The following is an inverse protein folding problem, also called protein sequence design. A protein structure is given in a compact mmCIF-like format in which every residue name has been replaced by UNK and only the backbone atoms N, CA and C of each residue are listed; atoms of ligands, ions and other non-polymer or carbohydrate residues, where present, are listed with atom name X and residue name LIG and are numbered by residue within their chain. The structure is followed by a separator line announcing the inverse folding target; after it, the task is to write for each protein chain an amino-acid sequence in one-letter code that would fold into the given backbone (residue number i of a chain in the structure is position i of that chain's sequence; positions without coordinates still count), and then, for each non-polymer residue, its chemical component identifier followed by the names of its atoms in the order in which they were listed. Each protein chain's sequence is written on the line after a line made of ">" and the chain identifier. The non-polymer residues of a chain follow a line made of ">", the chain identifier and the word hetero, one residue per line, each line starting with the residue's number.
data_IF_444518966206
#
_entry.id   IF_444518966206
#
_cell.length_a   1.000
_cell.length_b   1.000
_cell.length_c   1.000
_cell.angle_alpha   90.00
_cell.angle_beta   90.00
_cell.angle_gamma   90.00
#
_symmetry.space_group_name_H-M   'P 1'
#
loop_
_entity.id
_entity.type
_entity.pdbx_description
1 polymer ?
#
# COMPACT_ATOMS: atom_id res chain seq x y z
N UNK A 1 -31.23 -2.76 10.67
CA UNK A 1 -29.96 -2.32 11.03
C UNK A 1 -29.34 -0.78 11.10
N UNK A 2 -29.80 -0.58 12.39
CA UNK A 2 -29.67 1.06 13.13
C UNK A 2 -28.79 1.57 12.24
N UNK A 3 -29.12 2.93 11.81
CA UNK A 3 -28.32 4.32 11.40
C UNK A 3 -26.96 4.08 12.19
N UNK A 4 -26.98 3.86 12.93
CA UNK A 4 -26.10 4.28 14.92
C UNK A 4 -24.31 3.55 13.91
N UNK A 5 -24.93 2.07 13.51
CA UNK A 5 -23.47 1.66 12.90
C UNK A 5 -23.06 1.68 11.58
N UNK A 6 -23.63 3.03 10.66
CA UNK A 6 -23.44 3.10 9.77
C UNK A 6 -22.47 4.47 10.39
N UNK A 7 -22.48 5.54 10.97
CA UNK A 7 -21.63 6.32 11.82
C UNK A 7 -20.24 5.64 12.21
N UNK A 8 -20.13 4.58 12.83
CA UNK A 8 -18.97 4.07 13.19
C UNK A 8 -18.13 3.67 13.03
N UNK A 9 -18.20 4.12 11.14
CA UNK A 9 -17.13 3.89 9.90
C UNK A 9 -16.39 5.07 9.59
N UNK A 10 -16.99 6.56 10.16
CA UNK A 10 -16.26 7.97 9.78
C UNK A 10 -15.39 8.75 10.40
N UNK A 11 -14.84 8.17 11.33
CA UNK A 11 -13.85 8.73 12.52
C UNK A 11 -12.80 7.50 13.11
N UNK A 12 -11.30 7.30 12.69
CA UNK A 12 -10.67 6.76 13.51
C UNK A 12 -10.26 7.50 14.77
N UNK A 13 -10.41 6.62 15.50
CA UNK A 13 -9.61 6.83 17.15
C UNK A 13 -8.47 6.63 17.29
N UNK A 14 -7.36 7.06 17.79
CA UNK A 14 -5.80 6.77 18.29
C UNK A 14 -5.38 5.45 18.28
N UNK A 15 -6.89 4.89 19.34
CA UNK A 15 -7.12 3.03 19.36
C UNK A 15 -7.04 2.28 18.17
N UNK A 16 -8.29 2.80 17.79
CA UNK A 16 -8.56 1.52 16.26
C UNK A 16 -6.94 1.75 15.24
N UNK A 17 -6.51 3.00 15.29
CA UNK A 17 -4.64 3.43 14.25
C UNK A 17 -3.68 2.15 15.05
N UNK A 18 -3.24 2.55 16.08
CA UNK A 18 -2.75 1.79 17.10
C UNK A 18 -2.61 0.12 16.47
N UNK A 19 -4.13 -0.59 17.17
CA UNK A 19 -4.19 -1.52 16.76
C UNK A 19 -4.34 -2.13 15.81
N UNK A 20 -4.64 -1.64 14.41
CA UNK A 20 -4.45 -1.44 12.93
C UNK A 20 -3.56 -1.57 12.31
N UNK A 21 -2.77 -0.60 13.06
CA UNK A 21 -0.88 -0.51 12.82
C UNK A 21 -0.44 -1.90 13.34
N UNK A 22 -0.25 -2.09 14.36
CA UNK A 22 0.39 -3.24 15.22
C UNK A 22 0.04 -4.15 14.26
N UNK A 23 -0.83 -4.87 13.69
CA UNK A 23 -1.50 -6.25 12.70
C UNK A 23 -0.43 -6.34 11.25
N UNK A 24 -0.66 -4.83 10.66
CA UNK A 24 0.30 -4.39 9.43
C UNK A 24 1.73 -4.69 10.11
N UNK A 25 2.39 -4.26 10.99
CA UNK A 25 3.31 -4.05 11.17
C UNK A 25 3.97 -6.46 11.74
N UNK A 26 2.76 -6.54 12.14
CA UNK A 26 3.24 -8.22 12.04
C UNK A 26 3.03 -8.87 10.70
N UNK A 27 2.24 -8.22 9.99
CA UNK A 27 2.48 -9.05 9.18
C UNK A 27 3.34 -8.58 7.70
N UNK A 28 3.97 -7.12 7.85
CA UNK A 28 5.21 -6.90 7.53
C UNK A 28 6.47 -8.03 7.70
N UNK A 29 6.85 -7.72 8.95
CA UNK A 29 7.89 -8.74 9.94
C UNK A 29 7.67 -10.31 8.95
N UNK A 30 6.39 -10.62 9.46
CA UNK A 30 6.08 -12.23 8.56
C UNK A 30 6.08 -12.35 7.48
N UNK A 31 6.30 -11.20 6.57
CA UNK A 31 6.77 -11.16 4.97
C UNK A 31 8.28 -11.27 4.54
N UNK A 32 8.64 -10.12 5.55
CA UNK A 32 10.49 -9.36 5.59
C UNK A 32 10.04 -8.49 4.78
N UNK A 33 9.35 -7.81 5.30
CA UNK A 33 9.62 -5.89 4.94
C UNK A 33 10.19 -5.15 5.85
N UNK A 34 9.66 -5.84 7.34
CA UNK A 34 10.09 -4.99 8.52
C UNK A 34 11.74 -5.27 9.00
N UNK A 35 12.34 -3.66 8.75
CA UNK A 35 13.60 -4.10 9.14
C UNK A 35 14.21 -2.76 9.77
N UNK A 36 15.28 -2.54 10.48
CA UNK A 36 15.42 -0.97 10.63
C UNK A 36 14.95 0.06 10.18
N UNK A 37 15.26 0.22 9.25
CA UNK A 37 14.72 1.59 8.39
C UNK A 37 13.28 1.65 8.10
N UNK A 38 12.29 0.78 8.50
CA UNK A 38 10.79 0.30 8.20
C UNK A 38 10.60 0.56 9.91
N UNK A 39 11.39 0.60 10.50
CA UNK A 39 11.39 0.91 12.12
C UNK A 39 11.26 1.80 12.49
N UNK A 40 11.92 2.89 12.04
CA UNK A 40 11.99 4.93 11.77
C UNK A 40 10.86 5.06 11.11
N UNK A 41 9.20 4.30 10.72
CA UNK A 41 8.33 5.22 9.92
C UNK A 41 7.56 4.88 11.11
N UNK A 42 7.32 6.29 11.41
CA UNK A 42 6.11 6.81 11.90
C UNK A 42 4.88 6.69 11.66
N UNK A 43 3.80 6.56 12.29
CA UNK A 43 2.44 6.56 11.65
C UNK A 43 1.67 7.64 12.65
N UNK A 44 1.20 8.53 12.64
CA UNK A 44 0.21 9.55 13.07
C UNK A 44 -1.04 9.48 12.44
N UNK A 45 -1.91 9.59 13.51
CA UNK A 45 -2.92 10.07 13.26
C UNK A 45 -3.63 12.04 13.02
N UNK A 46 -3.66 12.28 11.63
CA UNK A 46 -3.72 13.26 11.06
C UNK A 46 -5.14 13.61 11.84
N UNK A 47 -5.35 15.07 11.54
CA UNK A 47 -6.75 15.38 12.56
C UNK A 47 -8.11 15.37 11.01
N UNK A 48 -7.53 15.89 9.94
CA UNK A 48 -8.43 15.92 8.91
C UNK A 48 -7.42 15.64 7.75
N UNK A 49 -8.26 14.94 6.66
CA UNK A 49 -7.20 15.16 4.77
C UNK A 49 -8.65 14.41 3.90
N UNK A 50 -8.01 14.56 3.06
CA UNK A 50 -8.53 14.82 1.51
C UNK A 50 -8.44 12.87 1.06
N UNK A 51 -6.90 12.82 1.52
CA UNK A 51 -7.09 11.30 0.86
C UNK A 51 -7.39 10.08 2.36
N UNK A 52 -7.16 8.97 2.21
CA UNK A 52 -7.20 8.06 3.35
C UNK A 52 -6.15 8.04 4.16
N UNK A 53 -4.75 7.96 3.76
CA UNK A 53 -3.71 8.33 4.27
C UNK A 53 -2.79 8.68 3.17
N UNK A 54 -1.76 9.10 3.69
CA UNK A 54 -0.55 9.67 2.97
C UNK A 54 0.25 9.32 3.53
N UNK A 55 2.00 9.03 2.74
CA UNK A 55 3.17 8.74 3.40
C UNK A 55 4.09 10.09 2.68
N UNK A 56 5.11 11.07 3.75
CA UNK A 56 5.53 11.48 3.34
C UNK A 56 6.91 11.38 2.71
N UNK A 57 6.96 11.33 1.31
CA UNK A 57 7.73 10.42 0.12
C UNK A 57 8.84 11.78 0.16
N UNK A 58 10.20 11.60 0.30
CA UNK A 58 11.07 12.56 0.32
C UNK A 58 11.70 13.75 1.17
N UNK A 59 10.55 13.24 2.16
CA UNK A 59 10.64 14.33 3.25
C UNK A 59 11.29 13.43 4.62
N UNK A 60 10.61 13.60 5.87
CA UNK A 60 10.50 12.70 6.96
C UNK A 60 10.20 11.42 7.13
N UNK A 61 9.32 10.67 6.09
CA UNK A 61 8.93 9.49 5.58
C UNK A 61 7.58 8.85 6.56
N UNK A 62 7.37 9.70 7.40
CA UNK A 62 6.10 9.41 8.41
C UNK A 62 5.19 8.77 7.41
N UNK A 63 3.68 8.16 8.31
CA UNK A 63 2.50 7.75 7.19
C UNK A 63 1.51 8.70 8.18
N UNK A 64 0.72 9.29 7.94
CA UNK A 64 -0.53 10.22 8.42
C UNK A 64 -1.56 9.43 7.86
N UNK A 65 -2.36 9.39 8.85
CA UNK A 65 -4.09 8.68 8.60
C UNK A 65 -4.88 9.47 9.37
N UNK A 66 -5.59 10.19 8.18
CA UNK A 66 -6.78 10.98 9.22
C UNK A 66 -7.31 10.62 9.86
N UNK A 67 -8.46 11.22 10.48
CA UNK A 67 -9.26 10.25 11.67
C UNK A 67 -10.23 10.93 10.89
N UNK A 68 -10.70 11.85 9.83
CA UNK A 68 -11.53 12.17 8.72
C UNK A 68 -11.11 12.42 7.79
N UNK A 69 -11.70 11.40 7.05
CA UNK A 69 -11.11 11.37 5.93
C UNK A 69 -11.84 11.36 4.62
N UNK A 70 -11.79 12.73 3.54
CA UNK A 70 -13.28 12.89 2.45
C UNK A 70 -13.30 11.99 1.33
N UNK A 71 -12.06 11.29 1.41
CA UNK A 71 -12.61 9.98 -0.03
C UNK A 71 -13.08 9.00 0.79
N UNK A 72 -12.92 9.00 2.76
CA UNK A 72 -14.12 7.89 3.12
C UNK A 72 -15.52 8.01 3.14
N UNK A 73 -15.91 9.56 3.36
CA UNK A 73 -17.18 9.90 2.63
C UNK A 73 -17.53 9.92 1.05
N UNK A 74 -16.47 9.37 0.48
CA UNK A 74 -16.94 9.49 -1.17
C UNK A 74 -16.99 8.04 -1.75
N UNK A 75 -16.70 7.18 -1.02
CA UNK A 75 -16.63 5.71 -0.63
C UNK A 75 -18.02 5.31 -0.76
N UNK A 76 -18.91 6.17 -0.69
CA UNK A 76 -20.63 6.10 -1.17
C UNK A 76 -20.63 5.91 -2.25
N UNK A 77 -19.91 6.37 -3.18
CA UNK A 77 -20.21 6.19 -4.30
C UNK A 77 -19.07 5.29 -5.22
N UNK A 78 -19.26 4.10 -4.71
CA UNK A 78 -18.41 2.99 -6.02
C UNK A 78 -16.92 2.51 -5.51
N UNK A 79 -16.24 3.11 -4.45
CA UNK A 79 -15.05 2.09 -3.72
C UNK A 79 -15.40 0.81 -3.11
N UNK A 80 -14.49 -0.27 -3.35
CA UNK A 80 -14.74 -1.33 -2.49
C UNK A 80 -14.36 -1.11 -0.98
N UNK A 81 -15.01 -1.26 0.19
CA UNK A 81 -15.10 -0.61 1.42
C UNK A 81 -13.36 -0.84 2.04
N UNK A 82 -12.94 0.06 1.62
CA UNK A 82 -11.15 -0.08 2.17
C UNK A 82 -11.38 0.08 3.81
N UNK A 83 -10.66 -1.09 4.12
CA UNK A 83 -10.48 -1.23 5.65
C UNK A 83 -9.36 -0.28 6.15
N UNK A 84 -8.90 -0.14 7.35
CA UNK A 84 -8.11 0.48 7.92
C UNK A 84 -6.69 -0.28 7.70
N UNK A 85 -6.89 -1.25 7.91
CA UNK A 85 -5.54 -2.28 7.71
C UNK A 85 -5.21 -2.00 6.07
N UNK A 86 -6.25 -2.11 5.28
CA UNK A 86 -5.74 -2.41 4.25
C UNK A 86 -5.43 -0.62 3.29
N UNK A 87 -5.91 0.31 4.14
CA UNK A 87 -4.75 1.83 4.09
C UNK A 87 -3.64 1.68 4.40
N UNK A 88 -3.34 1.25 5.57
CA UNK A 88 -1.57 0.99 6.21
C UNK A 88 -1.16 0.53 5.64
N UNK A 89 -1.57 -0.75 5.02
CA UNK A 89 -0.65 -1.69 3.94
C UNK A 89 -0.37 -1.07 2.86
N UNK A 90 -0.99 -0.04 2.35
CA UNK A 90 -0.64 1.01 0.86
C UNK A 90 -0.01 1.85 1.17
N UNK A 91 0.00 2.44 2.04
CA UNK A 91 0.74 3.46 2.39
C UNK A 91 2.39 2.73 3.42
N UNK A 92 2.59 1.43 3.85
CA UNK A 92 3.75 1.04 3.95
C UNK A 92 4.21 0.71 2.99
N UNK A 93 3.37 0.41 1.46
CA UNK A 93 4.11 -0.15 -0.10
C UNK A 93 5.27 1.35 0.08
N UNK A 94 4.65 2.17 -0.39
CA UNK A 94 4.78 3.54 -0.18
C UNK A 94 6.12 4.05 0.79
N UNK A 95 6.00 3.69 1.88
CA UNK A 95 6.83 3.97 2.77
C UNK A 95 8.07 2.70 2.75
N UNK A 96 8.03 1.63 2.06
CA UNK A 96 8.85 0.32 1.54
C UNK A 96 9.83 0.90 0.60
N UNK A 97 9.27 1.77 -0.46
CA UNK A 97 9.43 1.90 -1.50
C UNK A 97 10.57 3.18 -1.27
N UNK A 98 9.88 4.15 -0.43
CA UNK A 98 11.49 5.52 0.31
C UNK A 98 12.42 4.89 0.37
N UNK A 99 12.12 3.95 2.10
CA UNK A 99 12.95 3.39 2.46
C UNK A 99 13.97 2.66 1.79
N UNK A 100 13.96 2.24 0.59
CA UNK A 100 14.50 1.05 -0.20
C UNK A 100 14.75 1.46 -1.97
N UNK A 101 14.87 2.85 -1.92
CA UNK A 101 15.07 3.63 -3.15
C UNK A 101 16.23 2.62 -4.40
N UNK A 102 16.97 1.96 -3.66
CA UNK A 102 18.00 1.35 -4.29
C UNK A 102 17.28 0.01 -4.78
N UNK A 103 16.33 -0.67 -4.33
CA UNK A 103 15.48 -1.88 -4.79
C UNK A 103 14.08 -1.02 -5.84
N UNK A 104 13.84 -0.23 -5.15
CA UNK A 104 12.64 0.57 -6.23
C UNK A 104 12.66 1.11 -7.29
N UNK A 105 14.11 1.84 -7.59
CA UNK A 105 14.48 2.74 -8.35
C UNK A 105 15.55 1.86 -9.97
N UNK A 106 15.22 0.89 -10.22
CA UNK A 106 15.58 -0.22 -10.52
C UNK A 106 14.65 -0.49 -12.41
N UNK A 107 15.44 -0.95 -13.27
CA UNK A 107 15.09 -1.95 -14.69
C UNK A 107 14.05 -2.72 -14.59
N UNK A 108 14.16 -3.61 -13.16
CA UNK A 108 13.44 -4.79 -12.55
C UNK A 108 11.70 -4.60 -12.40
N UNK A 109 12.14 -2.91 -11.86
CA UNK A 109 10.88 -2.32 -11.37
C UNK A 109 10.27 -2.10 -12.57
N UNK A 110 10.62 -1.44 -13.52
CA UNK A 110 9.86 -0.54 -14.73
C UNK A 110 9.92 -2.06 -15.77
N UNK A 111 10.61 -2.96 -15.96
CA UNK A 111 9.65 -3.83 -16.83
C UNK A 111 8.45 -4.89 -15.92
N UNK A 112 8.22 -4.69 -14.95
CA UNK A 112 7.15 -5.42 -14.35
C UNK A 112 6.16 -4.16 -14.30
N UNK A 113 6.35 -3.06 -14.08
CA UNK A 113 5.05 -1.92 -14.01
C UNK A 113 4.99 -1.01 -15.12
N UNK A 114 5.87 -1.69 -16.07
CA UNK A 114 5.87 -0.46 -17.17
C UNK A 114 7.05 0.36 -17.30
N UNK A 115 7.08 0.92 -16.37
CA UNK A 115 7.79 2.52 -16.04
C UNK A 115 8.31 2.55 -14.83
N UNK A 116 9.06 3.77 -14.10
CA UNK A 116 10.02 4.06 -13.34
C UNK A 116 8.84 4.18 -12.16
N UNK A 117 9.21 4.03 -11.31
CA UNK A 117 8.58 4.18 -10.12
C UNK A 117 7.93 5.42 -9.48
N UNK A 118 8.78 6.35 -9.65
CA UNK A 118 8.25 7.99 -9.94
C UNK A 118 7.70 8.19 -10.63
N UNK A 119 7.29 7.84 -11.86
CA UNK A 119 6.54 8.13 -13.10
C UNK A 119 4.78 8.58 -12.13
N UNK A 120 4.58 9.81 -12.72
CA UNK A 120 3.05 9.98 -12.66
C UNK A 120 2.32 9.99 -13.97
N UNK A 121 2.90 9.17 -15.04
CA UNK A 121 2.16 8.85 -16.04
C UNK A 121 1.17 7.67 -15.43
N UNK A 122 -0.52 8.20 -15.86
CA UNK A 122 -1.43 7.45 -15.88
C UNK A 122 -1.78 6.15 -17.01
N UNK A 123 -1.86 5.18 -16.90
CA UNK A 123 -2.44 4.25 -17.83
C UNK A 123 -3.87 4.06 -18.15
N UNK A 124 -4.37 3.73 -19.20
CA UNK A 124 -5.74 3.20 -19.03
C UNK A 124 -5.86 1.72 -18.23
N UNK A 125 -7.31 1.78 -17.45
CA UNK A 125 -7.43 0.31 -16.52
C UNK A 125 -7.14 -0.62 -17.69
N UNK A 126 -6.93 -1.61 -17.34
CA UNK A 126 -6.93 -3.28 -17.48
C UNK A 126 -6.77 -4.25 -16.43
N UNK A 127 -7.97 -4.71 -16.71
CA UNK A 127 -7.70 -6.26 -15.30
C UNK A 127 -7.03 -7.14 -15.23
N UNK A 128 -6.82 -7.29 -16.45
CA UNK A 128 -5.48 -7.98 -16.61
C UNK A 128 -4.04 -7.59 -16.26
N UNK A 129 -4.12 -6.23 -16.34
CA UNK A 129 -2.51 -6.43 -15.99
C UNK A 129 -2.99 -5.42 -14.28
N UNK A 130 -4.06 -4.82 -13.99
CA UNK A 130 -3.91 -3.55 -13.11
C UNK A 130 -5.49 -4.18 -11.64
N UNK A 131 -4.81 -4.62 -10.45
CA UNK A 131 -5.57 -5.29 -9.54
C UNK A 131 -6.57 -4.55 -8.82
N UNK A 132 -6.82 -3.26 -9.33
CA UNK A 132 -7.86 -2.15 -9.33
C UNK A 132 -7.76 -1.28 -9.88
N UNK A 133 -8.88 -0.22 -10.23
CA UNK A 133 -8.52 0.66 -11.24
C UNK A 133 -7.74 1.81 -10.69
N UNK A 134 -7.50 1.71 -9.71
CA UNK A 134 -6.76 2.79 -9.27
C UNK A 134 -4.65 2.59 -9.41
N UNK A 135 -4.96 0.98 -9.40
CA UNK A 135 -3.31 0.38 -10.11
C UNK A 135 -2.77 1.47 -11.16
N UNK A 136 -3.96 2.03 -12.13
CA UNK A 136 -3.55 2.52 -13.18
C UNK A 136 -3.28 4.39 -13.41
N UNK A 137 -3.63 4.64 -11.99
CA UNK A 137 -3.03 6.13 -11.67
C UNK A 137 -1.74 6.52 -12.30
N UNK A 138 -1.03 5.30 -11.60
CA UNK A 138 0.75 5.56 -12.31
C UNK A 138 1.26 4.29 -11.52
N UNK A 139 2.78 4.10 -11.76
CA UNK A 139 3.41 3.00 -11.40
C UNK A 139 3.71 2.52 -9.67
N UNK A 140 3.67 3.59 -8.63
CA UNK A 140 3.60 3.91 -7.65
C UNK A 140 2.61 3.06 -6.93
N UNK A 141 1.17 4.18 -7.17
CA UNK A 141 -0.20 3.09 -7.07
C UNK A 141 0.19 1.89 -7.67
N UNK A 142 0.23 1.50 -8.91
CA UNK A 142 0.45 -0.11 -9.09
C UNK A 142 0.53 -0.95 -8.36
N UNK A 143 2.12 -0.74 -7.78
CA UNK A 143 2.80 -1.16 -6.40
C UNK A 143 2.06 -1.61 -5.56
N UNK A 144 2.03 -0.30 -4.48
CA UNK A 144 1.21 0.09 -3.54
C UNK A 144 -0.37 -0.80 -3.49
N UNK A 145 -0.98 -0.71 -4.46
CA UNK A 145 -2.40 -1.69 -4.44
C UNK A 145 -1.83 -3.25 -4.27
N UNK A 146 -0.72 -3.47 -5.50
CA UNK A 146 0.03 -5.40 -5.83
C UNK A 146 0.55 -5.41 -4.60
N UNK A 147 0.81 -4.48 -3.33
CA UNK A 147 1.81 -5.15 -2.31
C UNK A 147 0.87 -4.83 -1.29
N UNK A 148 -0.15 -4.02 -1.01
CA UNK A 148 -1.42 -4.43 -0.02
C UNK A 148 -2.45 -5.51 -0.47
N UNK A 149 -2.68 -5.74 -1.66
CA UNK A 149 -3.47 -7.43 -1.92
C UNK A 149 -2.46 -8.44 -1.62
N UNK A 150 -1.12 -8.55 -1.88
CA UNK A 150 0.21 -9.33 -1.46
C UNK A 150 0.16 -9.59 0.01
N UNK A 151 -0.13 -8.86 1.24
CA UNK A 151 -0.27 -8.95 2.70
C UNK A 151 -1.72 -9.44 2.88
N UNK A 152 -2.65 -8.94 2.49
CA UNK A 152 -4.26 -9.13 2.46
C UNK A 152 -4.28 -10.72 2.50
N UNK A 153 -3.85 -10.93 1.23
CA UNK A 153 -4.03 -12.54 0.96
C UNK A 153 -2.64 -13.18 1.54
N UNK A 154 -1.83 -12.86 2.58
CA UNK A 154 -0.91 -13.52 2.71
C UNK A 154 0.23 -14.08 1.46
N UNK A 155 0.71 -13.70 0.73
CA UNK A 155 1.21 -13.46 -0.21
C UNK A 155 0.81 -14.45 -1.33
N UNK A 156 -0.64 -15.15 -1.07
CA UNK A 156 -1.34 -15.90 -2.08
C UNK A 156 -2.24 -15.26 -2.90
N UNK A 157 -2.09 -15.20 -4.70
CA UNK A 157 -2.90 -14.69 -5.69
C UNK A 157 -3.94 -15.20 -5.83
N UNK A 158 -4.95 -14.32 -5.51
CA UNK A 158 -6.50 -14.66 -5.66
C UNK A 158 -6.97 -15.17 -6.93
N UNK A 159 -7.92 -16.20 -7.01
CA UNK A 159 -8.30 -16.25 -8.60
C UNK A 159 -8.66 -15.71 -9.39
N UNK A 160 -9.17 -14.50 -8.53
CA UNK A 160 -9.38 -12.77 -10.15
C UNK A 160 -8.47 -12.36 -10.48
N UNK A 161 -7.39 -12.61 -9.81
CA UNK A 161 -6.13 -11.78 -10.53
C UNK A 161 -4.93 -12.29 -10.88
N UNK A 162 -5.52 -13.77 -11.14
CA UNK A 162 -4.23 -14.94 -11.44
C UNK A 162 -4.41 -14.57 -13.23
N UNK A 163 -3.53 -13.39 -13.54
CA UNK A 163 -2.63 -13.18 -14.86
C UNK A 163 -1.59 -13.29 -14.66
N UNK A 164 -1.16 -13.19 -15.78
CA UNK A 164 0.87 -13.44 -15.96
C UNK A 164 0.97 -12.14 -15.82
N UNK A 165 0.27 -11.20 -16.27
CA UNK A 165 1.20 -9.52 -15.85
C UNK A 165 0.76 -9.23 -14.05
N UNK A 166 0.02 -9.26 -13.47
CA UNK A 166 -0.15 -9.97 -12.12
C UNK A 166 0.32 -10.32 -11.76
N UNK A 167 0.66 -11.75 -11.88
CA UNK A 167 1.62 -12.73 -11.16
C UNK A 167 3.42 -12.03 -11.33
N UNK A 168 3.40 -11.88 -12.64
CA UNK A 168 4.81 -11.22 -12.25
C UNK A 168 5.13 -10.09 -11.22
N UNK A 169 3.81 -8.79 -10.76
CA UNK A 169 4.14 -7.72 -9.98
C UNK A 169 4.19 -8.55 -8.70
N UNK A 170 3.03 -9.42 -8.27
CA UNK A 170 3.45 -10.61 -7.23
C UNK A 170 4.40 -11.10 -6.98
N UNK A 171 5.41 -11.40 -7.76
CA UNK A 171 6.94 -12.03 -8.00
C UNK A 171 7.65 -11.09 -7.58
N UNK A 172 7.91 -9.88 -7.81
CA UNK A 172 8.59 -8.71 -7.73
C UNK A 172 8.67 -8.15 -6.40
N UNK A 173 6.99 -8.37 -5.78
CA UNK A 173 6.77 -8.29 -4.34
C UNK A 173 7.43 -9.44 -3.48
N UNK A 174 7.28 -10.35 -3.68
CA UNK A 174 8.18 -11.72 -3.32
C UNK A 174 9.46 -11.72 -3.27
N UNK A 175 9.99 -11.08 -4.02
CA UNK A 175 11.53 -11.03 -4.45
C UNK A 175 11.80 -9.63 -3.97
N UNK A 176 11.32 -8.63 -3.67
CA UNK A 176 11.35 -7.62 -2.62
C UNK A 176 11.31 -7.64 -1.08
N UNK A 177 10.73 -8.62 -0.62
CA UNK A 177 10.90 -8.90 0.80
C UNK A 177 12.15 -9.99 1.21
N UNK A 178 12.51 -11.25 -0.04
CA UNK A 178 14.14 -11.84 0.08
C UNK A 178 15.16 -10.60 0.00
N UNK A 179 15.19 -9.72 -0.91
CA UNK A 179 16.26 -8.91 -1.00
C UNK A 179 16.34 -7.68 0.25
N UNK A 180 15.44 -6.89 0.92
CA UNK A 180 15.24 -6.65 1.97
C UNK A 180 15.42 -7.26 3.10
N UNK A 181 15.11 -8.85 3.31
CA UNK A 181 15.68 -9.50 4.56
C UNK A 181 17.06 -9.98 4.84
N UNK A 182 17.43 -9.81 3.24
CA UNK A 182 19.41 -10.11 3.10
C UNK A 182 20.07 -8.84 3.41
N UNK A 183 19.63 -7.79 3.27
CA UNK A 183 20.12 -6.53 3.80
C UNK A 183 20.19 -5.87 2.42
N UNK A 184 20.01 -6.22 1.34
CA UNK A 184 20.32 -5.97 -0.22
C UNK A 184 20.14 -4.68 -0.10
N UNK A 185 20.79 -3.16 -0.87
CA UNK A 185 20.11 -1.75 -1.01
C UNK A 185 20.00 -1.87 -2.24
N UNK A 186 20.59 -2.94 -3.40
CA UNK A 186 19.93 -2.66 -4.60
C UNK A 186 20.39 -4.19 -5.99
N UNK A 187 19.44 -4.26 -6.83
CA UNK A 187 19.23 -5.40 -7.42
C UNK A 187 20.34 -6.01 -8.00
#
# INVERSE_FOLDING_TARGET
>A
MSLLKQLDYQIVTIRELEYANDLVIDELETFGFYDERMASVEVYLAWAGDAFGWQNYGSDGHINIPAISLARLSALVGYEKASLRDVLRHEYAHAVADTHRGLMRSRRFSTVFGRSHGSEESSKYDKSAHVTPYSAANPGEDFAEVFMKFLKHSSRIPRRFRTPAIARKWGFVKDLASAIRSGKRRW
#
